data_IF_872060230490
#
_entry.id   IF_872060230490
#
_cell.length_a   1.000
_cell.length_b   1.000
_cell.length_c   1.000
_cell.angle_alpha   90.00
_cell.angle_beta   90.00
_cell.angle_gamma   90.00
#
_symmetry.space_group_name_H-M   'P 1'
#
loop_
_entity.id
_entity.type
_entity.pdbx_description
1 polymer ?
#
# COMPACT_ATOMS: atom_id res chain seq x y z
N UNK A 1 19.50 -8.26 -1.01
CA UNK A 1 18.54 -7.23 -0.76
C UNK A 1 16.97 -7.36 -0.28
N UNK A 2 16.89 -7.57 1.21
CA UNK A 2 15.21 -8.25 1.74
C UNK A 2 14.28 -6.85 1.31
N UNK A 3 13.25 -7.28 0.95
CA UNK A 3 11.99 -6.26 0.93
C UNK A 3 11.69 -6.37 2.26
N UNK A 4 10.96 -5.12 2.48
CA UNK A 4 10.68 -5.17 3.81
C UNK A 4 9.44 -6.20 4.74
N UNK A 5 9.86 -6.85 5.75
CA UNK A 5 9.65 -7.81 6.10
C UNK A 5 7.94 -7.48 6.54
N UNK A 6 7.42 -7.75 7.01
CA UNK A 6 5.70 -7.33 7.45
C UNK A 6 5.87 -7.25 8.49
N UNK A 7 5.53 -5.57 8.81
CA UNK A 7 5.83 -4.94 10.08
C UNK A 7 6.76 -3.91 9.78
N UNK A 8 7.77 -3.80 8.93
CA UNK A 8 8.97 -2.87 9.00
C UNK A 8 8.50 -1.43 8.76
N UNK A 9 8.40 -0.18 9.48
CA UNK A 9 8.08 0.71 9.76
C UNK A 9 8.11 1.46 8.23
N UNK A 10 7.05 2.09 7.67
CA UNK A 10 7.18 2.71 6.28
C UNK A 10 6.79 3.97 6.52
N UNK A 11 7.50 5.39 5.97
CA UNK A 11 6.97 6.43 5.50
C UNK A 11 6.52 6.66 4.19
N UNK A 12 5.59 7.24 4.20
CA UNK A 12 5.18 8.42 2.72
C UNK A 12 5.23 9.57 3.01
N UNK A 13 6.30 9.85 2.43
CA UNK A 13 6.91 11.68 2.25
C UNK A 13 6.52 12.03 1.00
N UNK A 14 6.30 13.65 1.23
CA UNK A 14 6.20 14.57 0.21
C UNK A 14 6.60 15.75 0.63
N UNK A 15 7.22 16.80 -0.35
CA UNK A 15 7.92 17.90 0.12
C UNK A 15 7.15 19.13 -1.04
N UNK A 16 6.26 20.55 -0.12
CA UNK A 16 6.40 21.53 -1.50
C UNK A 16 7.30 22.44 -1.11
N UNK A 17 7.68 22.89 -2.61
CA UNK A 17 8.79 23.26 -2.54
C UNK A 17 8.46 25.25 -3.12
N UNK A 18 9.17 25.92 -2.90
CA UNK A 18 9.06 27.35 -3.67
C UNK A 18 10.05 27.46 -5.25
N UNK A 19 10.85 26.37 -5.31
CA UNK A 19 11.44 26.40 -6.38
C UNK A 19 11.62 24.90 -6.85
N UNK A 20 12.36 24.22 -7.95
CA UNK A 20 12.46 23.15 -8.48
C UNK A 20 14.18 23.23 -8.32
N UNK A 21 14.87 24.51 -8.17
CA UNK A 21 16.16 24.58 -7.81
C UNK A 21 17.04 23.96 -6.69
N UNK A 22 17.79 22.76 -6.79
CA UNK A 22 17.91 22.49 -5.37
C UNK A 22 18.75 23.51 -4.31
N UNK A 23 18.30 23.62 -3.22
CA UNK A 23 18.44 24.65 -2.13
C UNK A 23 18.15 23.66 -1.45
N UNK A 24 18.86 24.18 0.24
CA UNK A 24 19.07 23.74 1.69
C UNK A 24 16.95 24.78 2.11
N UNK A 25 16.48 25.89 1.77
CA UNK A 25 15.89 26.52 2.37
C UNK A 25 14.87 27.05 1.23
N UNK A 26 14.18 26.08 0.38
CA UNK A 26 13.30 25.46 -0.57
C UNK A 26 11.75 25.08 -0.11
N UNK A 27 11.86 24.12 0.71
CA UNK A 27 11.11 23.36 0.99
C UNK A 27 9.95 23.97 1.81
N UNK A 28 8.42 24.57 1.75
CA UNK A 28 7.90 25.16 2.83
C UNK A 28 6.76 24.38 3.27
N UNK A 29 6.45 23.30 2.73
CA UNK A 29 5.77 22.29 3.49
C UNK A 29 6.36 20.53 3.40
N UNK A 30 6.37 20.07 4.53
CA UNK A 30 6.19 18.79 4.17
C UNK A 30 5.94 17.65 5.27
N UNK A 31 4.99 16.96 4.16
CA UNK A 31 3.67 15.75 4.49
C UNK A 31 4.44 14.41 4.81
N UNK A 32 4.03 14.03 6.02
CA UNK A 32 3.97 12.23 6.28
C UNK A 32 3.01 11.29 6.64
N UNK A 33 2.84 10.46 6.37
CA UNK A 33 1.90 9.02 6.56
C UNK A 33 3.28 8.05 6.77
N UNK A 34 2.68 7.50 8.62
CA UNK A 34 3.47 6.99 8.66
C UNK A 34 2.97 5.62 9.39
N UNK A 35 3.39 4.37 8.74
CA UNK A 35 3.20 3.17 8.55
C UNK A 35 3.78 2.37 10.05
N UNK A 36 3.65 2.03 11.21
CA UNK A 36 4.17 1.11 11.51
C UNK A 36 3.40 -0.14 11.90
N UNK A 37 3.50 -1.14 11.36
CA UNK A 37 2.67 -2.58 11.48
C UNK A 37 1.31 -1.96 11.87
N UNK A 38 0.79 -1.19 10.87
CA UNK A 38 -0.96 -0.83 10.36
C UNK A 38 -1.39 0.05 11.63
N UNK A 39 -0.39 0.67 11.92
CA UNK A 39 -0.49 1.86 13.01
C UNK A 39 0.01 3.41 12.32
N UNK A 40 -1.12 3.67 11.43
CA UNK A 40 -1.06 4.74 10.47
C UNK A 40 -0.93 6.20 11.72
N UNK A 41 0.19 7.15 11.27
CA UNK A 41 -0.12 8.39 11.56
C UNK A 41 0.53 9.81 10.96
N UNK A 42 -0.57 10.71 11.06
CA UNK A 42 -0.18 11.58 10.07
C UNK A 42 0.75 12.57 10.37
N UNK A 43 1.62 13.66 9.88
CA UNK A 43 2.34 14.80 10.14
C UNK A 43 2.29 15.53 9.16
N UNK A 44 2.05 16.96 9.58
CA UNK A 44 2.55 18.20 8.66
C UNK A 44 3.11 19.14 9.55
N UNK A 45 4.58 19.89 8.54
CA UNK A 45 5.13 20.83 8.81
C UNK A 45 5.48 22.03 7.85
N UNK A 46 5.14 23.27 8.04
CA UNK A 46 5.49 24.37 7.55
C UNK A 46 6.91 24.72 8.08
N UNK A 47 6.97 25.09 6.72
CA UNK A 47 8.58 25.71 7.32
C UNK A 47 8.62 26.89 6.60
N UNK A 48 9.59 28.27 6.85
CA UNK A 48 9.52 29.56 6.21
C UNK A 48 10.32 29.19 5.43
N UNK A 49 10.35 29.34 4.16
CA UNK A 49 11.46 29.13 3.02
C UNK A 49 12.19 30.63 2.70
N UNK A 50 13.21 30.48 2.09
CA UNK A 50 13.94 31.27 1.25
C UNK A 50 13.44 32.46 0.23
N UNK A 51 12.74 33.04 0.10
CA UNK A 51 11.60 33.80 -0.70
C UNK A 51 12.19 34.81 -2.21
N UNK A 52 13.58 34.35 -1.37
CA UNK A 52 14.95 35.33 -2.99
C UNK A 52 15.26 33.69 -4.10
N UNK A 53 14.59 32.77 -3.90
CA UNK A 53 14.61 31.68 -4.52
C UNK A 53 13.30 31.31 -5.20
N UNK A 54 12.52 31.91 -4.89
CA UNK A 54 10.98 31.64 -5.29
C UNK A 54 10.97 31.34 -6.88
N UNK A 55 10.39 30.50 -7.38
CA UNK A 55 9.84 30.58 -8.67
C UNK A 55 7.92 30.78 -8.94
N UNK A 56 7.83 31.72 -9.65
CA UNK A 56 5.99 31.89 -9.49
C UNK A 56 5.67 31.05 -10.00
N UNK A 57 5.96 29.91 -10.91
CA UNK A 57 4.89 28.86 -11.77
C UNK A 57 5.12 27.59 -10.21
N UNK A 58 5.95 27.64 -9.82
CA UNK A 58 6.51 26.94 -8.51
C UNK A 58 5.27 27.14 -7.21
N UNK A 59 5.27 28.60 -7.15
CA UNK A 59 4.48 29.29 -6.08
C UNK A 59 3.16 28.80 -6.47
N UNK A 60 2.30 29.30 -7.60
CA UNK A 60 1.38 29.17 -8.38
C UNK A 60 0.36 27.10 -7.93
N UNK A 61 1.52 26.54 -8.73
CA UNK A 61 1.21 24.97 -8.71
C UNK A 61 0.87 24.59 -7.38
N UNK A 62 1.35 24.78 -6.35
CA UNK A 62 1.34 24.52 -4.63
C UNK A 62 0.91 25.37 -4.07
N UNK A 63 -0.17 26.67 -4.73
CA UNK A 63 -1.25 27.42 -3.63
C UNK A 63 -0.76 27.89 -2.43
N UNK A 64 1.22 28.47 -2.89
CA UNK A 64 1.59 29.32 -1.12
C UNK A 64 1.26 30.02 -0.59
N UNK A 65 0.63 31.26 -1.62
CA UNK A 65 -0.21 32.30 -0.95
C UNK A 65 -2.06 32.02 -0.56
N UNK A 66 -2.06 31.17 -0.75
CA UNK A 66 -3.61 30.74 -0.20
C UNK A 66 -3.32 29.82 1.23
N UNK A 67 -2.14 28.93 1.38
CA UNK A 67 -1.92 27.94 2.33
C UNK A 67 -0.47 28.39 3.31
N UNK A 68 0.25 28.98 2.70
CA UNK A 68 1.15 29.55 4.12
C UNK A 68 0.72 29.82 4.99
N UNK A 69 0.66 29.44 6.58
CA UNK A 69 0.25 29.64 7.01
C UNK A 69 0.77 30.39 8.72
N UNK A 70 2.37 30.75 8.41
CA UNK A 70 3.10 30.84 9.15
C UNK A 70 3.31 32.42 9.90
N UNK A 71 2.84 32.92 10.56
CA UNK A 71 2.71 33.78 11.37
C UNK A 71 4.15 34.55 11.12
N UNK A 72 4.34 35.95 10.68
CA UNK A 72 5.84 37.14 10.84
C UNK A 72 6.75 36.40 12.19
N UNK A 73 7.53 35.91 12.05
CA UNK A 73 8.80 36.02 13.24
C UNK A 73 8.58 34.49 14.05
N UNK A 74 7.47 33.02 13.25
CA UNK A 74 7.69 31.97 12.81
C UNK A 74 8.50 31.30 11.99
N UNK A 75 9.65 30.82 12.22
CA UNK A 75 10.22 29.92 11.52
C UNK A 75 9.70 28.52 11.25
N UNK A 76 9.28 27.82 11.47
CA UNK A 76 8.33 26.66 11.26
C UNK A 76 7.40 26.24 12.19
N UNK A 77 6.41 25.82 11.94
CA UNK A 77 5.21 24.94 13.22
C UNK A 77 5.13 23.43 12.48
N UNK A 78 4.45 22.78 13.68
CA UNK A 78 3.65 21.87 13.33
C UNK A 78 2.19 21.82 13.17
N UNK A 79 1.37 21.73 12.17
CA UNK A 79 0.55 22.07 11.38
C UNK A 79 -0.72 20.61 12.38
N UNK A 80 -2.16 20.84 11.88
CA UNK A 80 -3.18 20.38 12.14
C UNK A 80 -2.80 19.56 10.79
N UNK A 81 -2.99 18.11 10.24
CA UNK A 81 -3.38 17.51 9.42
C UNK A 81 -4.51 17.71 8.58
N UNK A 82 -5.60 17.94 9.19
CA UNK A 82 -6.85 18.10 8.23
C UNK A 82 -7.18 20.11 8.30
N UNK A 83 -6.89 20.49 9.58
CA UNK A 83 -7.62 21.93 9.31
C UNK A 83 -6.65 22.93 8.71
N UNK A 84 -5.02 22.17 8.73
CA UNK A 84 -4.15 23.20 8.16
C UNK A 84 -3.69 24.16 8.55
N UNK A 85 -4.05 24.15 10.35
CA UNK A 85 -4.09 25.57 11.23
C UNK A 85 -2.78 24.98 11.85
N UNK A 86 -1.32 26.04 12.23
CA UNK A 86 -0.35 25.97 12.87
C UNK A 86 -1.27 25.74 14.83
N UNK A 87 0.05 24.27 14.89
CA UNK A 87 -0.67 23.80 16.59
C UNK A 87 0.48 24.12 17.02
N UNK A 88 1.85 24.23 16.79
CA UNK A 88 3.12 24.17 17.81
C UNK A 88 3.80 25.27 17.03
N UNK A 89 4.42 26.37 16.88
CA UNK A 89 5.50 27.25 16.46
C UNK A 89 6.49 26.49 16.96
N UNK A 90 7.47 25.99 16.02
CA UNK A 90 9.47 25.38 16.04
C UNK A 90 10.07 26.40 15.45
N UNK A 91 11.24 26.73 16.10
CA UNK A 91 12.26 27.34 15.65
C UNK A 91 12.44 25.76 14.53
N UNK A 92 13.51 26.11 13.44
CA UNK A 92 13.89 26.21 12.27
C UNK A 92 14.56 24.15 13.03
N UNK A 93 15.60 24.71 13.70
CA UNK A 93 16.22 23.24 14.01
C UNK A 93 15.17 22.40 14.97
N UNK A 94 14.27 23.10 15.37
CA UNK A 94 12.90 21.65 16.14
C UNK A 94 12.79 21.25 15.68
N UNK A 95 12.01 21.95 13.93
CA UNK A 95 11.08 21.29 13.39
C UNK A 95 11.93 20.13 12.47
N UNK A 96 13.66 20.57 12.44
CA UNK A 96 14.26 19.49 11.66
C UNK A 96 14.42 18.35 12.39
N UNK A 97 14.49 18.15 13.98
CA UNK A 97 15.09 16.93 14.79
C UNK A 97 13.76 16.51 14.76
N UNK A 98 12.35 17.02 14.60
CA UNK A 98 10.96 16.67 14.69
C UNK A 98 10.72 15.56 13.79
N UNK A 99 10.97 15.83 12.33
CA UNK A 99 11.15 15.53 10.80
C UNK A 99 12.06 14.44 10.84
N UNK A 100 13.42 14.55 11.44
CA UNK A 100 14.61 13.34 11.90
C UNK A 100 13.85 12.44 12.65
N UNK A 101 12.97 12.63 13.47
CA UNK A 101 12.61 11.19 14.56
C UNK A 101 11.42 10.79 13.89
N UNK A 102 10.61 11.66 12.92
CA UNK A 102 9.84 11.14 12.25
C UNK A 102 9.86 9.99 11.43
N UNK A 103 11.00 9.93 10.86
CA UNK A 103 11.56 9.20 9.26
C UNK A 103 12.71 8.32 10.44
N UNK A 104 13.48 8.25 11.38
CA UNK A 104 14.17 7.08 12.27
C UNK A 104 14.11 6.00 12.19
N UNK A 105 14.71 4.83 11.09
CA UNK A 105 14.45 4.06 10.91
C UNK A 105 13.20 3.46 10.30
N UNK A 106 12.65 4.06 9.04
CA UNK A 106 11.36 3.94 8.19
C UNK A 106 12.30 3.11 6.90
N UNK A 107 11.56 3.18 6.13
CA UNK A 107 11.67 3.14 4.60
C UNK A 107 10.37 4.22 4.07
N UNK A 108 11.75 5.25 3.16
CA UNK A 108 10.95 6.07 3.17
C UNK A 108 10.09 6.26 1.43
N UNK A 109 9.05 6.24 1.14
CA UNK A 109 8.27 5.92 -0.03
C UNK A 109 7.04 7.22 -0.65
N UNK A 110 7.32 7.41 -1.68
CA UNK A 110 6.42 8.44 -2.39
C UNK A 110 6.84 8.50 -3.80
N UNK A 111 6.40 9.51 -4.68
CA UNK A 111 5.53 10.28 -5.74
C UNK A 111 6.96 10.85 -6.32
N UNK A 112 7.65 9.56 -6.88
CA UNK A 112 9.46 10.92 -7.50
C UNK A 112 10.58 11.08 -5.71
N UNK A 113 10.12 9.84 -4.98
CA UNK A 113 10.54 10.52 -4.12
C UNK A 113 12.30 10.85 -4.01
N UNK A 114 12.28 10.88 -4.67
CA UNK A 114 14.25 11.31 -5.16
C UNK A 114 14.57 12.29 -4.80
N UNK A 115 13.15 13.05 -5.15
CA UNK A 115 13.31 14.29 -4.98
C UNK A 115 13.12 15.13 -3.85
N UNK A 116 12.37 14.69 -3.15
CA UNK A 116 12.18 15.12 -1.86
C UNK A 116 13.21 14.56 -0.61
N UNK A 117 13.58 12.86 -1.10
CA UNK A 117 14.77 12.81 -0.39
C UNK A 117 15.78 13.76 -0.48
N UNK A 118 15.80 14.09 -1.28
CA UNK A 118 17.34 15.34 -1.62
C UNK A 118 17.36 16.48 -0.92
N UNK A 119 15.96 17.13 -0.70
CA UNK A 119 15.34 18.50 -0.07
C UNK A 119 15.65 18.31 1.27
N UNK A 120 15.11 16.92 1.58
CA UNK A 120 15.29 16.79 3.14
C UNK A 120 16.53 16.58 3.67
N UNK A 121 17.37 15.94 2.86
CA UNK A 121 18.83 15.47 3.34
C UNK A 121 19.38 17.10 3.23
N UNK A 122 19.31 17.93 2.14
CA UNK A 122 19.57 19.03 1.79
C UNK A 122 19.45 19.78 3.31
N UNK A 123 18.32 20.19 3.41
CA UNK A 123 17.27 21.08 4.50
C UNK A 123 18.13 20.70 5.95
N UNK A 124 17.85 19.38 6.51
CA UNK A 124 18.47 18.53 7.41
C UNK A 124 20.03 18.87 7.53
N UNK A 125 20.50 18.56 7.01
CA UNK A 125 22.01 19.08 7.03
C UNK A 125 22.62 20.30 7.75
N UNK A 126 21.69 21.55 7.02
CA UNK A 126 21.40 22.57 7.24
C UNK A 126 21.45 23.27 8.58
N UNK A 127 20.11 22.51 8.86
CA UNK A 127 19.62 22.50 10.59
C UNK A 127 20.66 22.11 11.54
N UNK A 128 20.96 20.57 11.13
CA UNK A 128 21.55 19.54 12.51
C UNK A 128 22.86 20.03 11.97
N UNK A 129 23.54 20.23 11.40
CA UNK A 129 24.86 20.81 10.78
C UNK A 129 25.68 19.52 11.56
N UNK A 130 26.59 19.13 12.46
CA UNK A 130 27.41 18.36 12.40
C UNK A 130 26.81 16.92 13.01
N UNK A 131 25.81 17.72 13.62
CA UNK A 131 24.59 16.10 13.99
C UNK A 131 23.84 15.39 13.31
N UNK A 132 24.40 15.95 11.80
CA UNK A 132 23.76 15.13 10.82
C UNK A 132 25.20 14.26 9.83
N UNK A 133 24.80 13.20 10.17
CA UNK A 133 25.79 11.92 9.56
C UNK A 133 24.79 10.90 8.85
N UNK A 134 25.77 10.43 8.08
CA UNK A 134 25.39 9.40 7.26
C UNK A 134 24.33 8.33 7.90
N UNK A 135 25.03 7.99 8.53
CA UNK A 135 24.36 7.09 10.17
C UNK A 135 23.31 7.49 11.02
N UNK A 136 23.23 8.53 10.70
CA UNK A 136 21.83 9.43 10.81
C UNK A 136 20.77 10.06 10.10
N UNK A 137 21.35 9.57 8.94
CA UNK A 137 20.22 9.88 7.87
C UNK A 137 18.97 8.83 8.47
N UNK A 138 17.91 10.04 8.32
CA UNK A 138 16.78 9.22 9.68
C UNK A 138 15.87 7.98 8.34
N UNK A 139 15.99 8.27 7.46
CA UNK A 139 15.59 6.86 6.53
C UNK A 139 16.64 6.10 6.02
N UNK A 140 16.06 5.09 5.71
CA UNK A 140 16.94 3.97 4.74
C UNK A 140 17.25 4.37 3.56
N UNK A 141 19.02 4.23 3.52
CA UNK A 141 19.16 5.21 2.09
C UNK A 141 18.82 5.15 0.99
N UNK A 142 17.88 3.96 0.66
CA UNK A 142 17.45 3.57 -0.84
C UNK A 142 15.66 4.05 -0.68
N UNK A 143 15.23 5.57 -1.26
CA UNK A 143 13.87 5.85 -1.36
C UNK A 143 13.15 5.18 -2.37
N UNK A 144 11.59 4.28 -2.28
CA UNK A 144 11.07 3.65 -3.27
C UNK A 144 10.06 4.31 -3.85
N UNK A 145 9.86 4.71 -5.12
CA UNK A 145 8.68 5.42 -5.53
C UNK A 145 7.88 4.20 -6.13
N UNK A 146 6.44 4.99 -5.46
CA UNK A 146 5.43 4.00 -5.44
C UNK A 146 4.76 4.03 -7.45
N UNK A 147 5.25 4.88 -7.81
CA UNK A 147 4.37 4.89 -9.02
C UNK A 147 5.24 3.92 -10.08
N UNK A 148 6.53 3.58 -9.83
CA UNK A 148 7.20 2.76 -10.50
C UNK A 148 7.14 1.12 -10.46
N UNK A 149 6.66 0.84 -8.73
CA UNK A 149 5.78 -0.30 -8.33
C UNK A 149 4.59 -0.14 -8.64
N UNK A 150 3.80 0.45 -8.89
CA UNK A 150 2.39 0.85 -9.50
C UNK A 150 2.78 0.24 -11.09
N UNK A 151 3.64 0.92 -11.85
CA UNK A 151 3.43 0.45 -13.14
C UNK A 151 4.28 -0.87 -13.39
N UNK A 152 4.74 -1.57 -12.43
CA UNK A 152 5.37 -3.09 -12.33
C UNK A 152 4.16 -3.96 -12.26
N UNK A 153 2.99 -3.67 -11.11
CA UNK A 153 2.61 -4.50 -11.04
C UNK A 153 1.03 -4.43 -12.29
N UNK A 154 1.20 -3.59 -12.65
CA UNK A 154 -0.06 -3.20 -13.67
C UNK A 154 1.01 -3.79 -15.03
N UNK A 155 2.19 -4.00 -15.55
CA UNK A 155 2.75 -4.50 -16.66
C UNK A 155 2.75 -6.14 -15.92
N UNK A 156 3.10 -6.24 -15.30
CA UNK A 156 2.63 -7.84 -14.43
C UNK A 156 1.17 -8.28 -14.96
N UNK A 157 0.19 -7.57 -14.55
CA UNK A 157 -1.16 -8.31 -14.28
C UNK A 157 -1.37 -8.19 -15.85
N UNK A 158 -0.76 -7.10 -17.21
CA UNK A 158 -1.32 -7.21 -18.57
C UNK A 158 -0.62 -7.91 -18.97
N UNK A 159 0.38 -8.75 -18.56
CA UNK A 159 1.31 -9.47 -19.19
C UNK A 159 0.95 -10.95 -19.38
N UNK A 160 -0.01 -11.23 -17.90
CA UNK A 160 -0.92 -12.61 -17.63
C UNK A 160 -1.87 -12.81 -18.68
N UNK A 161 -2.64 -11.70 -19.57
CA UNK A 161 -3.94 -11.73 -20.24
C UNK A 161 -4.70 -11.95 -19.47
N UNK A 162 -5.23 -11.97 -18.13
CA UNK A 162 -6.33 -12.48 -17.27
C UNK A 162 -6.84 -11.19 -16.84
N UNK A 163 -5.51 -9.40 -17.11
CA UNK A 163 -6.66 -8.34 -16.44
C UNK A 163 -6.53 -7.70 -17.70
N UNK A 164 -7.92 -7.70 -18.21
CA UNK A 164 -7.92 -6.63 -19.78
C UNK A 164 -8.48 -5.34 -18.67
N UNK A 165 -8.51 -4.55 -18.28
CA UNK A 165 -8.03 -3.41 -17.59
C UNK A 165 -6.90 -2.85 -17.25
N UNK A 166 -6.26 -3.80 -17.19
CA UNK A 166 -4.45 -3.45 -16.87
C UNK A 166 -4.09 -3.28 -18.72
N UNK A 167 -4.20 -4.33 -19.61
CA UNK A 167 -3.86 -3.98 -20.77
C UNK A 167 -4.11 -2.54 -21.22
N UNK A 168 -5.58 -2.23 -20.86
CA UNK A 168 -6.02 -0.90 -21.01
C UNK A 168 -5.74 0.28 -20.85
N UNK A 169 -5.07 0.06 -19.38
CA UNK A 169 -4.50 1.16 -18.77
C UNK A 169 -3.10 1.51 -19.06
N UNK A 170 -1.99 0.37 -19.51
CA UNK A 170 -1.02 0.01 -20.00
C UNK A 170 -0.72 1.14 -21.19
N UNK A 171 -2.01 0.76 -21.88
CA UNK A 171 -1.49 1.72 -23.32
C UNK A 171 -1.59 3.30 -23.30
N UNK A 172 -2.11 3.46 -22.00
CA UNK A 172 -1.86 5.04 -21.72
C UNK A 172 -1.18 5.55 -20.48
N UNK A 173 -0.78 4.80 -20.12
CA UNK A 173 0.67 5.08 -19.32
C UNK A 173 1.26 6.05 -19.51
N UNK A 174 2.28 5.61 -20.81
CA UNK A 174 3.16 6.67 -21.51
C UNK A 174 4.58 6.28 -20.60
N UNK A 175 5.52 7.24 -21.30
CA UNK A 175 6.97 7.77 -20.34
C UNK A 175 7.06 8.76 -20.33
N UNK A 176 7.04 10.07 -19.35
CA UNK A 176 7.30 9.36 -18.03
C UNK A 176 5.91 8.65 -17.95
N UNK A 177 6.00 8.42 -17.13
CA UNK A 177 4.25 7.93 -16.29
C UNK A 177 3.51 8.91 -15.67
N UNK A 178 1.91 8.69 -16.58
CA UNK A 178 0.78 9.23 -16.07
C UNK A 178 0.66 8.70 -14.69
N UNK A 179 0.50 9.48 -13.56
CA UNK A 179 0.18 9.25 -12.04
C UNK A 179 -1.94 9.05 -12.26
N UNK A 180 -2.32 9.69 -13.35
CA UNK A 180 -3.19 10.15 -13.03
C UNK A 180 -3.61 8.92 -13.70
N UNK A 181 -2.95 7.69 -14.56
CA UNK A 181 -3.77 6.34 -14.90
C UNK A 181 -3.44 5.56 -14.37
N UNK A 182 -2.29 5.70 -13.25
CA UNK A 182 -2.24 4.90 -12.24
C UNK A 182 -3.21 4.79 -10.67
N UNK A 183 -3.66 6.67 -10.68
CA UNK A 183 -4.86 6.28 -9.54
C UNK A 183 -5.88 5.78 -10.05
N UNK A 184 -6.25 6.23 -11.41
CA UNK A 184 -7.40 5.61 -12.11
C UNK A 184 -7.26 3.95 -11.67
N UNK A 185 -6.29 3.56 -12.08
CA UNK A 185 -6.43 2.06 -12.09
C UNK A 185 -6.45 1.46 -11.14
N UNK A 186 -5.99 1.85 -10.09
CA UNK A 186 -5.88 1.21 -8.69
C UNK A 186 -6.77 2.04 -7.58
N UNK A 187 -7.49 2.90 -8.12
CA UNK A 187 -9.01 3.53 -7.55
C UNK A 187 -8.71 4.37 -6.71
N UNK A 188 -7.49 4.93 -6.98
CA UNK A 188 -6.91 6.27 -5.47
C UNK A 188 -7.74 7.57 -5.54
N UNK A 189 -8.08 7.70 -4.71
CA UNK A 189 -9.33 9.02 -4.74
C UNK A 189 -8.24 10.21 -5.51
N UNK A 190 -8.62 10.99 -5.95
CA UNK A 190 -8.59 12.21 -6.47
C UNK A 190 -9.15 13.13 -6.05
N UNK A 191 -8.62 13.86 -4.90
CA UNK A 191 -9.20 15.24 -4.72
C UNK A 191 -8.01 16.09 -4.89
N UNK A 192 -8.93 17.34 -5.96
CA UNK A 192 -8.19 18.53 -6.54
C UNK A 192 -7.46 19.25 -5.67
N UNK A 193 -8.66 19.39 -4.09
CA UNK A 193 -8.38 20.49 -3.42
C UNK A 193 -7.06 19.90 -2.04
N UNK A 194 -6.63 18.46 -2.61
CA UNK A 194 -5.62 18.28 -1.92
C UNK A 194 -4.10 17.84 -3.02
N UNK A 195 -4.37 18.22 -4.26
CA UNK A 195 -3.28 17.34 -5.18
C UNK A 195 -2.61 19.29 -4.95
N UNK A 196 -1.01 18.98 -5.04
CA UNK A 196 0.03 19.57 -4.78
C UNK A 196 0.00 20.35 -3.27
N UNK A 197 -0.40 19.58 -2.33
CA UNK A 197 -0.38 19.42 -0.75
C UNK A 197 0.50 18.37 -0.55
N UNK A 198 1.53 18.18 0.65
CA UNK A 198 2.69 17.75 0.91
C UNK A 198 1.96 16.43 1.60
N UNK A 199 0.51 16.88 2.66
CA UNK A 199 0.28 15.70 3.18
C UNK A 199 -0.83 15.09 2.04
N UNK A 200 -1.30 15.27 1.45
CA UNK A 200 -2.27 15.24 0.42
C UNK A 200 -1.54 14.17 -0.55
N UNK A 201 -0.64 14.32 -1.44
CA UNK A 201 0.38 13.80 -2.41
C UNK A 201 1.33 12.52 -1.04
N UNK A 202 1.60 12.22 -0.28
CA UNK A 202 1.73 11.65 0.83
C UNK A 202 1.10 10.49 1.13
N UNK A 203 -0.64 11.26 1.26
CA UNK A 203 -1.84 10.56 1.32
C UNK A 203 -1.73 9.67 -0.40
N UNK A 204 -1.78 9.94 -0.93
CA UNK A 204 -2.26 9.35 -2.44
C UNK A 204 -1.05 8.18 -2.70
N UNK A 205 0.17 8.70 -2.44
CA UNK A 205 1.17 7.75 -2.31
C UNK A 205 0.96 6.30 -1.41
N UNK A 206 0.37 6.70 -0.34
CA UNK A 206 -0.09 5.34 0.64
C UNK A 206 -1.13 4.65 0.52
N UNK A 207 -1.98 5.67 0.07
CA UNK A 207 -3.36 4.73 -0.61
C UNK A 207 -2.96 4.01 -2.02
N UNK A 208 -2.11 3.93 -2.91
CA UNK A 208 -1.49 3.84 -3.98
C UNK A 208 -1.04 2.32 -3.66
N UNK A 209 0.12 2.61 -2.56
CA UNK A 209 0.80 1.59 -1.83
C UNK A 209 -0.33 0.33 -1.13
N UNK A 210 -0.92 0.58 -0.66
CA UNK A 210 -2.36 -0.72 0.28
C UNK A 210 -2.96 -0.79 -1.15
N UNK A 211 -3.49 -0.04 -2.18
CA UNK A 211 -4.36 -0.94 -3.22
C UNK A 211 -3.15 -1.75 -4.08
N UNK A 212 -2.38 -1.54 -3.99
CA UNK A 212 -1.24 -2.54 -5.19
C UNK A 212 -1.19 -3.53 -4.21
N UNK A 213 -0.88 -3.70 -3.13
CA UNK A 213 -0.41 -4.75 -1.86
C UNK A 213 -1.15 -5.70 -1.90
N UNK A 214 -2.80 -4.96 -1.56
CA UNK A 214 -3.92 -5.83 -1.72
C UNK A 214 -4.42 -6.36 -2.65
N UNK A 215 -4.21 -5.88 -3.68
CA UNK A 215 -4.80 -6.32 -5.17
C UNK A 215 -3.65 -7.96 -5.41
N UNK A 216 -2.42 -7.92 -5.03
CA UNK A 216 -1.19 -8.73 -4.69
C UNK A 216 -1.03 -9.78 -4.00
N UNK A 217 -2.23 -9.52 -2.96
CA UNK A 217 -2.15 -10.47 -1.98
C UNK A 217 -3.25 -11.53 -2.29
N UNK A 218 -2.33 -12.76 -2.59
CA UNK A 218 -3.01 -14.40 -2.01
C UNK A 218 -2.62 -14.41 -0.72
N UNK A 219 -3.49 -14.22 0.04
CA UNK A 219 -3.29 -14.96 1.44
C UNK A 219 -3.56 -16.67 1.45
N UNK A 220 -2.31 -17.50 1.81
CA UNK A 220 -2.68 -19.27 1.38
C UNK A 220 -2.48 -19.47 2.84
N UNK A 221 -3.78 -19.32 3.70
CA UNK A 221 -3.52 -20.00 4.77
C UNK A 221 -3.87 -21.57 4.68
N UNK A 222 -2.61 -21.88 5.32
CA UNK A 222 -2.58 -23.60 5.11
C UNK A 222 -3.02 -23.70 6.59
N UNK A 223 -4.69 -24.39 6.96
CA UNK A 223 -4.84 -24.62 7.83
C UNK A 223 -4.45 -26.35 7.72
N UNK A 224 -3.69 -26.63 8.74
CA UNK A 224 -3.47 -28.15 9.33
C UNK A 224 -4.74 -28.69 9.94
N UNK A 225 -5.49 -28.92 9.16
CA UNK A 225 -6.47 -30.20 9.59
C UNK A 225 -6.40 -31.67 9.33
N UNK A 226 -5.47 -31.80 10.61
CA UNK A 226 -5.17 -33.35 10.66
C UNK A 226 -4.38 -34.32 9.63
N UNK A 227 -3.89 -35.10 10.04
CA UNK A 227 -2.70 -35.74 9.44
C UNK A 227 -2.75 -36.35 7.73
N UNK A 228 -3.91 -36.03 7.38
CA UNK A 228 -4.62 -36.48 6.14
C UNK A 228 -5.02 -35.69 5.43
N UNK A 229 -5.57 -34.39 5.91
CA UNK A 229 -6.30 -33.53 5.39
C UNK A 229 -5.47 -31.95 5.41
N UNK A 230 -5.24 -31.61 3.93
CA UNK A 230 -4.79 -29.99 3.88
C UNK A 230 -5.59 -29.03 3.41
N UNK A 231 -6.55 -28.52 4.03
CA UNK A 231 -7.42 -27.64 3.92
C UNK A 231 -6.71 -26.46 2.93
N UNK A 232 -6.72 -25.68 2.05
CA UNK A 232 -5.76 -24.62 1.56
C UNK A 232 -7.38 -23.27 1.83
N UNK A 233 -7.05 -22.70 2.65
CA UNK A 233 -8.20 -21.24 2.35
C UNK A 233 -7.62 -19.99 1.66
N UNK A 234 -7.91 -20.18 0.39
CA UNK A 234 -7.58 -18.56 -0.15
C UNK A 234 -8.78 -17.99 0.48
N UNK A 235 -8.33 -16.50 1.19
CA UNK A 235 -8.81 -16.21 1.74
C UNK A 235 -8.43 -14.69 0.67
N UNK A 236 -9.61 -14.92 -0.22
CA UNK A 236 -9.74 -13.44 -1.44
C UNK A 236 -10.13 -12.12 -0.67
N UNK A 237 -9.31 -11.43 -0.16
CA UNK A 237 -9.51 -9.97 0.71
C UNK A 237 -10.60 -9.07 -0.35
N UNK A 238 -10.54 -9.18 -1.52
CA UNK A 238 -11.56 -8.73 -1.97
C UNK A 238 -12.07 -8.66 -3.92
N UNK A 239 -13.07 -9.71 -3.88
CA UNK A 239 -13.62 -10.22 -5.12
C UNK A 239 -13.96 -8.98 -6.08
N UNK A 240 -12.71 -8.18 -6.73
CA UNK A 240 -12.86 -7.49 -7.89
C UNK A 240 -12.90 -8.86 -9.32
N UNK A 241 -14.03 -8.78 -9.94
CA UNK A 241 -14.29 -9.97 -10.54
C UNK A 241 -13.33 -11.14 -11.36
N UNK A 242 -13.34 -11.70 -10.19
CA UNK A 242 -12.40 -12.75 -10.40
C UNK A 242 -14.03 -13.84 -11.04
N UNK A 243 -13.19 -13.80 -12.38
CA UNK A 243 -13.68 -14.59 -13.58
C UNK A 243 -13.73 -16.50 -12.58
N UNK A 244 -14.90 -17.37 -13.04
CA UNK A 244 -15.28 -18.54 -13.00
C UNK A 244 -14.01 -19.35 -13.92
N UNK A 245 -13.50 -18.72 -14.55
CA UNK A 245 -12.15 -19.25 -14.96
C UNK A 245 -11.00 -18.81 -13.94
N UNK A 246 -10.76 -18.16 -13.34
CA UNK A 246 -9.63 -17.60 -12.35
C UNK A 246 -9.77 -19.18 -11.26
N UNK A 247 -10.98 -19.04 -10.99
CA UNK A 247 -11.15 -19.94 -9.69
C UNK A 247 -10.58 -21.14 -9.83
N UNK A 248 -11.49 -21.96 -11.56
CA UNK A 248 -10.66 -23.36 -11.96
C UNK A 248 -9.74 -23.56 -12.30
N UNK A 249 -8.96 -22.41 -12.58
CA UNK A 249 -7.35 -22.56 -12.54
C UNK A 249 -6.75 -22.95 -11.43
N UNK A 250 -7.21 -22.00 -10.80
CA UNK A 250 -6.43 -22.26 -8.96
C UNK A 250 -6.67 -23.44 -8.61
N UNK A 251 -8.24 -23.80 -8.91
CA UNK A 251 -8.05 -25.53 -8.37
C UNK A 251 -7.51 -26.46 -9.13
N UNK A 252 -7.08 -26.18 -10.31
CA UNK A 252 -6.34 -27.24 -10.90
C UNK A 252 -5.10 -27.69 -10.61
N UNK A 253 -4.51 -26.26 -10.19
CA UNK A 253 -2.99 -25.85 -9.78
C UNK A 253 -2.90 -26.64 -8.62
N UNK A 254 -3.88 -26.64 -7.55
CA UNK A 254 -3.81 -26.68 -6.21
C UNK A 254 -3.83 -28.50 -6.51
N UNK A 255 -4.88 -28.94 -7.18
CA UNK A 255 -4.93 -30.48 -7.31
C UNK A 255 -3.82 -31.28 -7.94
N UNK A 256 -2.94 -30.49 -8.91
CA UNK A 256 -1.88 -31.17 -8.91
C UNK A 256 -0.63 -31.26 -8.34
N UNK A 257 -0.65 -30.49 -6.98
CA UNK A 257 0.24 -30.29 -6.13
C UNK A 257 -0.20 -31.39 -5.07
N UNK A 258 -1.92 -31.45 -4.70
CA UNK A 258 -2.29 -32.21 -3.78
C UNK A 258 -3.63 -33.12 -4.38
N UNK A 259 -3.05 -34.47 -4.75
CA UNK A 259 -4.05 -34.78 -5.43
C UNK A 259 -5.07 -35.57 -4.89
N UNK A 260 -4.89 -35.69 -3.09
CA UNK A 260 -6.03 -36.51 -2.01
C UNK A 260 -6.34 -35.01 -1.28
N UNK A 261 -5.91 -33.91 -1.50
CA UNK A 261 -6.23 -32.75 -0.81
C UNK A 261 -7.64 -32.47 -0.80
N UNK A 262 -8.61 -31.56 -0.26
CA UNK A 262 -9.96 -31.05 -0.03
C UNK A 262 -9.44 -29.49 -0.08
N UNK A 263 -9.79 -28.69 -0.79
CA UNK A 263 -9.88 -27.60 -1.54
C UNK A 263 -11.19 -27.21 -0.96
N UNK A 264 -11.01 -26.03 -0.12
CA UNK A 264 -12.18 -25.29 0.54
C UNK A 264 -11.52 -24.01 0.40
N UNK A 265 -12.66 -23.61 -0.62
CA UNK A 265 -12.62 -21.40 -0.82
C UNK A 265 -13.69 -20.74 -0.20
N UNK A 266 -13.33 -20.40 0.90
CA UNK A 266 -14.38 -18.96 1.61
C UNK A 266 -14.18 -17.79 0.87
N UNK A 267 -15.52 -17.57 1.80
CA UNK A 267 -15.65 -15.24 1.32
C UNK A 267 -15.29 -15.11 2.19
N UNK A 268 -14.71 -13.60 1.94
CA UNK A 268 -14.37 -12.81 3.04
C UNK A 268 -16.08 -12.14 3.46
N UNK A 269 -16.05 -12.51 4.99
CA UNK A 269 -17.00 -12.26 5.89
C UNK A 269 -18.50 -13.33 5.60
N UNK A 270 -18.69 -14.34 5.17
CA UNK A 270 -19.56 -15.43 4.94
C UNK A 270 -19.12 -16.84 5.86
N UNK A 271 -20.19 -17.39 6.58
CA UNK A 271 -20.08 -18.39 7.10
C UNK A 271 -20.26 -19.26 5.42
N UNK A 272 -19.40 -20.79 5.49
CA UNK A 272 -19.62 -21.14 4.17
C UNK A 272 -20.97 -21.43 3.59
N UNK A 273 -21.28 -20.49 3.03
CA UNK A 273 -22.19 -21.23 2.02
C UNK A 273 -21.59 -22.03 1.28
N UNK A 274 -22.94 -23.32 0.88
CA UNK A 274 -22.40 -24.27 0.20
C UNK A 274 -22.87 -23.52 -1.79
N UNK A 275 -21.72 -22.71 -1.33
CA UNK A 275 -21.63 -21.99 -3.49
C UNK A 275 -21.22 -23.67 -4.12
N UNK A 276 -22.57 -24.06 -5.00
CA UNK A 276 -22.30 -25.18 -5.81
C UNK A 276 -22.12 -26.16 -5.32
N UNK A 277 -22.38 -27.17 -4.43
CA UNK A 277 -22.06 -28.44 -3.78
C UNK A 277 -22.08 -29.34 -5.32
N UNK A 278 -23.21 -29.15 -6.54
CA UNK A 278 -23.28 -29.65 -7.38
C UNK A 278 -22.06 -29.60 -8.84
N UNK A 279 -21.63 -28.35 -8.70
CA UNK A 279 -20.62 -27.96 -9.57
C UNK A 279 -19.50 -28.43 -9.58
N UNK A 280 -19.33 -28.74 -7.60
CA UNK A 280 -18.22 -29.38 -7.20
C UNK A 280 -18.39 -30.90 -7.69
N UNK A 281 -19.74 -31.33 -7.44
CA UNK A 281 -20.08 -33.03 -7.64
C UNK A 281 -19.79 -33.22 -8.91
N UNK A 282 -20.29 -32.33 -9.56
CA UNK A 282 -20.08 -32.38 -11.20
C UNK A 282 -18.64 -32.93 -11.74
N UNK A 283 -17.88 -31.78 -10.91
CA UNK A 283 -16.19 -32.06 -11.75
C UNK A 283 -16.01 -33.41 -10.75
N UNK A 284 -16.61 -33.75 -9.89
CA UNK A 284 -15.47 -35.28 -9.43
C UNK A 284 -14.83 -34.87 -7.68
N UNK A 285 -15.25 -33.89 -7.56
CA UNK A 285 -14.35 -32.78 -5.84
C UNK A 285 -15.36 -33.04 -4.73
N UNK A 286 -16.11 -34.15 -4.71
CA UNK A 286 -16.72 -34.42 -3.22
C UNK A 286 -17.53 -35.82 -3.44
N UNK A 287 -16.81 -36.25 -2.74
CA UNK A 287 -16.96 -37.58 -2.23
C UNK A 287 -18.79 -37.82 -1.04
N UNK A 288 -19.84 -38.15 -1.77
CA UNK A 288 -20.85 -37.94 -0.36
C UNK A 288 -20.60 -38.84 0.88
N UNK A 289 -20.72 -38.47 2.19
CA UNK A 289 -20.59 -39.03 3.21
C UNK A 289 -21.74 -38.99 3.60
N UNK A 290 -22.99 -39.66 3.11
CA UNK A 290 -24.24 -40.77 3.73
C UNK A 290 -23.96 -42.04 4.08
N UNK A 291 -23.73 -41.78 5.73
CA UNK A 291 -23.44 -43.22 6.23
C UNK A 291 -24.38 -44.25 5.75
N UNK A 292 -24.38 -45.33 6.32
CA UNK A 292 -25.07 -46.44 5.88
C UNK A 292 -26.07 -46.83 6.72
N UNK A 293 -27.15 -46.79 6.36
CA UNK A 293 -28.68 -47.07 7.11
C UNK A 293 -28.53 -48.26 7.66
N UNK A 294 -28.55 -48.54 8.68
CA UNK A 294 -28.43 -49.77 10.02
C UNK A 294 -29.77 -50.84 9.74
N UNK A 295 -30.36 -51.03 8.80
CA UNK A 295 -31.30 -52.15 8.50
C UNK A 295 -30.69 -53.56 8.37
N UNK A 296 -29.86 -54.13 8.41
CA UNK A 296 -29.52 -55.47 7.49
C UNK A 296 -28.57 -56.00 9.02
N UNK A 297 -29.86 -56.45 10.28
CA UNK A 297 -29.53 -57.50 11.15
C UNK A 297 -31.05 -57.79 11.43
N UNK A 298 -31.44 -58.77 10.89
CA UNK A 298 -32.12 -59.57 10.86
C UNK A 298 -32.08 -60.87 9.75
N UNK A 299 -31.41 -61.73 9.30
CA UNK A 299 -30.92 -63.33 9.52
C UNK A 299 -29.96 -64.15 9.19
N UNK A 300 -30.09 -64.79 10.87
CA UNK A 300 -29.74 -65.99 10.77
C UNK A 300 -29.51 -66.78 11.91
N UNK A 301 -30.92 -67.47 12.33
CA UNK A 301 -31.24 -68.53 14.11
C UNK A 301 -31.69 -69.50 12.71
N UNK A 302 -31.39 -70.61 12.36
CA UNK A 302 -31.83 -71.87 12.18
C UNK A 302 -30.51 -73.14 11.90
N UNK A 303 -30.91 -74.11 13.42
CA UNK A 303 -30.42 -75.35 12.57
C UNK A 303 -28.92 -75.00 13.78
N UNK A 304 -28.46 -75.97 14.51
CA UNK A 304 -29.12 -77.40 14.80
C UNK A 304 -28.82 -78.04 16.34
N UNK A 305 -29.70 -78.78 16.53
CA UNK A 305 -29.16 -79.80 17.56
C UNK A 305 -29.47 -79.37 19.29
#
# INVERSE_FOLDING_TARGET
MSWPASGDPLTFGDTECISLRSGARVIWEAGFVMDVGGLVREMLVQIRPDMSMADPRSLEICRFGERFALPDGVDAALMHPEAGRMVVPLAEAEAAEVIATALRDTHLFGVVPSFDALRLELWLRAQLGSSYTWESAPWHYQPHDVEDLAAGVLIGQAATGLYPRAAAALRQLGMPYNTDVLFRYFDVPDNPESRHTALGDARAAYALWQKMHVTSGFSVDALNVSSSTVALILSLTSWGDTSADVLSRLASLLHEQVPDGQVIILEPGGSLREADADAMARAGWVRSTTPPRSDDQAQSATEHR
#
